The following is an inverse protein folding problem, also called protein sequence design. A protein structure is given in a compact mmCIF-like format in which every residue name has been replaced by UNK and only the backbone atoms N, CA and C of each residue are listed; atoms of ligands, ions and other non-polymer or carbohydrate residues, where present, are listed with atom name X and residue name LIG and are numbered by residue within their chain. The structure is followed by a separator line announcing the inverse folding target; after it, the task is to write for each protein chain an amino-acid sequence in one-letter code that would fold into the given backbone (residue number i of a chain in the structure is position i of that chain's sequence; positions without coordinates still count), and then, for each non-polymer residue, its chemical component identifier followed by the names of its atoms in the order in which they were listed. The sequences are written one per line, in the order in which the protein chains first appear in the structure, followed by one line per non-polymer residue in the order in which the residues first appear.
data_IF_821979299124
#
_entry.id   IF_821979299124
#
_cell.length_a   1.000
_cell.length_b   1.000
_cell.length_c   1.000
_cell.angle_alpha   90.00
_cell.angle_beta   90.00
_cell.angle_gamma   90.00
#
_symmetry.space_group_name_H-M   'P 1'
#
loop_
_entity.id
_entity.type
_entity.pdbx_description
1 polymer ?
#
# COMPACT_ATOMS: atom_id res chain seq x y z
N UNK A 1 14.07 -3.39 7.77
CA UNK A 1 13.73 -2.45 6.38
C UNK A 1 13.18 -1.24 6.91
N UNK A 2 12.65 0.05 5.96
CA UNK A 2 11.87 1.86 6.68
C UNK A 2 10.64 1.29 5.57
N UNK A 3 10.11 1.74 6.16
CA UNK A 3 8.54 2.24 5.72
C UNK A 3 8.27 3.56 5.88
N UNK A 4 8.24 4.52 4.89
CA UNK A 4 7.60 5.51 4.67
C UNK A 4 6.67 6.39 3.97
N UNK A 5 5.79 6.91 4.07
CA UNK A 5 4.70 7.40 3.88
C UNK A 5 5.21 8.12 2.73
N UNK A 6 4.53 8.29 1.99
CA UNK A 6 4.87 9.66 0.98
C UNK A 6 3.30 10.59 0.74
N UNK A 7 2.44 10.03 0.79
CA UNK A 7 1.33 10.83 0.46
C UNK A 7 0.12 9.47 -0.24
N UNK A 8 -1.37 9.72 -0.12
CA UNK A 8 -1.83 8.87 -1.15
C UNK A 8 -1.92 7.51 -0.85
N UNK A 9 -1.52 6.53 -1.98
CA UNK A 9 -1.13 5.26 -1.92
C UNK A 9 0.40 5.20 -2.10
N UNK A 10 1.11 6.56 -2.02
CA UNK A 10 2.34 6.09 -2.41
C UNK A 10 3.37 5.55 -1.28
N UNK A 11 4.13 4.59 -0.96
CA UNK A 11 5.02 4.46 0.05
C UNK A 11 6.69 4.39 -0.43
N UNK A 12 7.54 4.61 0.24
CA UNK A 12 8.72 4.42 0.10
C UNK A 12 9.16 3.13 0.70
N UNK A 13 9.60 1.88 0.33
CA UNK A 13 10.07 0.80 0.62
C UNK A 13 11.35 0.83 1.12
N UNK A 14 12.34 0.62 2.04
CA UNK A 14 13.89 0.60 1.48
C UNK A 14 14.52 -0.56 2.57
N UNK A 15 15.28 -1.03 2.02
CA UNK A 15 15.95 -2.39 2.68
C UNK A 15 18.07 -2.13 1.96
N UNK A 16 18.53 -2.90 2.82
CA UNK A 16 20.04 -3.00 2.99
C UNK A 16 19.77 -4.68 1.99
N UNK A 17 19.07 -5.00 1.17
CA UNK A 17 19.61 -5.77 0.53
C UNK A 17 20.84 -5.95 -0.78
N UNK A 18 21.72 -6.42 -0.27
CA UNK A 18 23.06 -6.31 -0.98
C UNK A 18 23.59 -4.92 -0.58
N UNK A 19 24.93 -5.00 -1.04
CA UNK A 19 25.98 -3.47 -0.54
C UNK A 19 24.83 -2.20 -0.84
N UNK A 20 23.98 -2.32 -1.31
CA UNK A 20 23.43 -0.96 -2.27
C UNK A 20 22.22 -0.57 -1.65
N UNK A 21 21.65 -1.79 -1.39
CA UNK A 21 19.88 -2.07 -0.99
C UNK A 21 19.21 -1.68 -2.01
N UNK A 22 17.72 -2.17 -1.42
CA UNK A 22 17.21 -1.71 -2.55
C UNK A 22 16.00 -0.56 -2.13
N UNK A 23 15.51 0.57 -2.98
CA UNK A 23 14.15 1.52 -2.73
C UNK A 23 13.05 0.82 -4.09
N UNK A 24 11.99 0.74 -3.40
CA UNK A 24 11.07 0.67 -3.94
C UNK A 24 9.93 1.66 -3.38
N UNK A 25 9.16 2.01 -4.62
CA UNK A 25 8.26 3.06 -4.69
C UNK A 25 7.02 2.21 -5.34
N UNK A 26 5.80 2.67 -4.39
CA UNK A 26 4.34 2.23 -4.87
C UNK A 26 3.38 3.39 -5.53
N UNK A 27 3.23 3.37 -6.12
CA UNK A 27 1.56 4.33 -6.87
C UNK A 27 2.55 6.04 -6.53
N UNK A 28 3.35 6.10 -7.44
CA UNK A 28 3.24 7.48 -7.65
C UNK A 28 2.39 8.41 -8.16
N UNK A 29 2.14 9.56 -7.09
CA UNK A 29 0.96 10.32 -7.88
C UNK A 29 1.66 12.03 -8.26
N UNK A 30 0.91 12.73 -9.17
CA UNK A 30 1.12 13.89 -10.04
C UNK A 30 0.69 15.03 -8.44
N UNK A 31 0.95 16.32 -8.93
CA UNK A 31 0.60 17.44 -7.90
C UNK A 31 -0.66 17.66 -8.32
N UNK A 32 -1.74 17.32 -8.92
CA UNK A 32 -2.77 17.70 -9.28
C UNK A 32 -3.54 17.52 -8.07
N UNK A 33 -3.51 16.38 -6.99
CA UNK A 33 -3.66 16.17 -6.05
C UNK A 33 -3.92 16.82 -4.88
N UNK A 34 -2.57 18.00 -4.95
CA UNK A 34 -2.70 18.55 -4.03
C UNK A 34 -1.58 18.69 -3.03
N UNK A 35 -0.92 17.72 -2.83
CA UNK A 35 0.28 17.19 -2.37
C UNK A 35 1.67 17.08 -2.75
N UNK A 36 2.85 17.28 -2.13
CA UNK A 36 4.43 18.41 -2.75
C UNK A 36 4.27 16.57 -3.39
N UNK A 37 4.82 16.51 -4.72
CA UNK A 37 5.39 15.59 -5.61
C UNK A 37 6.97 16.05 -5.40
N UNK A 38 7.84 14.74 -4.76
CA UNK A 38 9.37 14.90 -4.78
C UNK A 38 9.91 13.85 -5.63
N UNK A 39 11.23 14.28 -6.11
CA UNK A 39 11.64 13.07 -6.78
C UNK A 39 12.48 12.16 -5.83
N UNK A 40 12.46 11.11 -6.49
CA UNK A 40 12.76 10.02 -5.28
C UNK A 40 13.71 8.88 -6.56
N UNK A 41 14.79 8.71 -5.95
CA UNK A 41 15.26 7.26 -6.62
C UNK A 41 14.57 6.08 -6.17
N UNK A 42 14.54 5.26 -7.07
CA UNK A 42 13.90 4.06 -7.16
C UNK A 42 14.71 2.79 -7.90
N UNK A 43 14.49 1.32 -7.17
CA UNK A 43 14.88 0.63 -8.18
C UNK A 43 13.70 -0.27 -8.80
N UNK A 44 12.56 -0.21 -7.95
CA UNK A 44 11.55 -0.74 -8.39
C UNK A 44 10.42 0.20 -8.11
N UNK A 45 9.23 0.13 -9.06
CA UNK A 45 7.91 0.93 -9.12
C UNK A 45 6.74 -0.05 -9.09
N UNK A 46 6.31 0.16 -8.31
CA UNK A 46 4.66 -1.05 -8.47
C UNK A 46 3.67 0.30 -8.74
N UNK A 47 2.53 -0.07 -9.43
CA UNK A 47 1.68 0.77 -10.44
C UNK A 47 0.07 -0.02 -9.94
N UNK A 48 -0.47 0.11 -9.36
CA UNK A 48 -2.15 -0.91 -9.20
C UNK A 48 -2.68 -0.49 -10.06
N UNK A 49 -2.92 0.59 -10.67
CA UNK A 49 -3.58 0.97 -11.72
C UNK A 49 -3.18 2.07 -12.56
N UNK A 50 -3.99 2.43 -13.41
CA UNK A 50 -3.78 3.52 -14.37
C UNK A 50 -4.60 5.10 -14.01
N UNK A 51 -4.19 5.31 -12.93
CA UNK A 51 -4.77 6.30 -12.80
C UNK A 51 -3.84 8.05 -12.39
N UNK A 52 -3.84 9.11 -12.48
CA UNK A 52 -3.11 10.11 -12.75
C UNK A 52 -2.52 10.30 -10.85
N UNK A 53 -3.10 9.48 -9.96
CA UNK A 53 -2.86 9.29 -8.79
C UNK A 53 -1.70 8.49 -8.44
N UNK A 54 -1.37 7.08 -9.23
CA UNK A 54 -0.71 6.40 -8.70
C UNK A 54 -0.14 6.07 -9.82
N UNK A 55 -0.08 6.34 -10.91
CA UNK A 55 1.34 6.21 -11.96
C UNK A 55 2.02 7.11 -12.65
N UNK A 56 2.39 8.25 -11.86
CA UNK A 56 3.47 9.37 -11.91
C UNK A 56 4.99 8.82 -12.28
N UNK A 57 5.26 7.76 -13.35
CA UNK A 57 6.60 7.39 -13.07
C UNK A 57 7.32 8.62 -13.37
N UNK A 58 6.91 9.67 -13.58
CA UNK A 58 8.09 11.09 -14.33
C UNK A 58 8.38 11.73 -13.08
N UNK A 59 8.25 11.14 -11.92
CA UNK A 59 8.87 11.65 -10.48
C UNK A 59 9.70 10.64 -9.98
N UNK A 60 9.75 9.70 -10.60
CA UNK A 60 11.40 8.55 -10.09
C UNK A 60 12.05 8.85 -10.95
N UNK A 61 13.20 8.88 -10.66
CA UNK A 61 14.58 9.52 -11.05
C UNK A 61 15.30 8.00 -11.29
N UNK A 62 16.29 7.72 -12.05
CA UNK A 62 17.00 6.50 -12.15
C UNK A 62 16.53 5.84 -13.47
N UNK A 63 16.69 4.41 -13.55
CA UNK A 63 16.21 3.61 -14.67
C UNK A 63 14.94 2.44 -13.87
N UNK A 64 13.90 2.55 -13.08
CA UNK A 64 13.13 1.65 -12.14
C UNK A 64 13.03 0.76 -13.43
N UNK A 65 12.89 -0.38 -12.60
CA UNK A 65 11.91 -1.95 -12.65
C UNK A 65 11.06 -1.62 -13.10
N UNK A 66 9.76 -0.71 -13.80
CA UNK A 66 8.63 -1.03 -13.61
C UNK A 66 7.10 -1.90 -13.46
N UNK A 67 6.71 -2.53 -12.62
CA UNK A 67 5.69 -3.20 -12.59
C UNK A 67 4.12 -2.56 -12.46
N UNK A 68 3.52 -2.95 -13.37
CA UNK A 68 2.24 -2.25 -13.60
C UNK A 68 1.19 -3.36 -14.06
N UNK A 69 1.28 -4.97 -13.84
CA UNK A 69 0.61 -5.88 -14.33
C UNK A 69 1.16 -6.75 -13.49
N UNK A 70 -0.73 -8.08 -13.33
CA UNK A 70 0.03 -8.76 -12.41
C UNK A 70 0.63 -10.00 -13.14
N UNK A 71 0.95 -10.67 -11.93
CA UNK A 71 2.03 -12.17 -12.43
C UNK A 71 3.56 -12.16 -10.82
N UNK A 72 4.00 -12.78 -11.44
CA UNK A 72 5.07 -13.15 -10.29
C UNK A 72 7.24 -12.40 -10.94
N UNK A 73 7.31 -11.50 -9.97
CA UNK A 73 8.00 -11.36 -10.21
C UNK A 73 9.54 -11.19 -9.33
N UNK A 74 10.81 -11.03 -9.67
CA UNK A 74 11.77 -11.54 -8.91
C UNK A 74 13.08 -10.49 -9.08
N UNK A 75 13.38 -8.87 -8.58
CA UNK A 75 14.13 -7.82 -8.86
C UNK A 75 15.26 -7.59 -7.86
N UNK A 76 16.21 -7.75 -7.74
CA UNK A 76 17.35 -7.10 -6.84
C UNK A 76 17.09 -8.14 -5.76
N UNK A 77 16.58 -9.16 -5.46
CA UNK A 77 16.36 -10.22 -4.20
C UNK A 77 14.92 -10.03 -3.82
N UNK A 78 14.16 -8.87 -4.12
CA UNK A 78 12.50 -8.66 -3.93
C UNK A 78 11.49 -9.53 -4.45
N UNK A 79 10.97 -10.70 -4.09
CA UNK A 79 9.85 -11.06 -4.39
C UNK A 79 9.10 -10.25 -4.53
N UNK A 80 8.08 -10.58 -5.51
CA UNK A 80 6.69 -9.40 -5.89
C UNK A 80 5.25 -9.82 -6.66
N UNK A 81 4.50 -10.21 -6.02
CA UNK A 81 3.25 -10.94 -7.04
C UNK A 81 2.51 -9.81 -7.04
N UNK A 82 1.28 -9.75 -8.16
CA UNK A 82 0.23 -8.72 -8.47
C UNK A 82 -0.50 -9.71 -8.84
N UNK A 83 -1.51 -9.53 -8.07
CA UNK A 83 -3.05 -10.10 -7.68
C UNK A 83 -3.74 -9.27 -8.92
N UNK A 84 -4.47 -9.60 -9.37
CA UNK A 84 -5.75 -9.10 -10.43
C UNK A 84 -6.81 -8.44 -9.21
N UNK A 85 -7.28 -7.68 -8.79
CA UNK A 85 -8.48 -7.14 -8.29
C UNK A 85 -9.54 -5.82 -9.06
N UNK A 86 -9.81 -5.22 -8.46
CA UNK A 86 -11.29 -4.05 -9.14
C UNK A 86 -11.36 -2.87 -8.12
N UNK A 87 -11.22 -2.28 -8.57
CA UNK A 87 -11.57 -0.56 -8.34
C UNK A 87 -12.74 -0.08 -7.84
N UNK A 88 -13.65 -1.54 -7.96
CA UNK A 88 -15.05 -1.15 -7.57
C UNK A 88 -15.52 -2.38 -7.18
N UNK A 89 -17.21 -2.82 -6.65
CA UNK A 89 -18.14 -3.76 -6.62
C UNK A 89 -18.76 -4.39 -7.15
N UNK A 90 -18.32 -3.90 -9.10
CA UNK A 90 -19.00 -4.40 -10.20
C UNK A 90 -17.87 -4.61 -11.03
N UNK A 91 -16.70 -5.92 -10.54
CA UNK A 91 -15.93 -6.34 -11.49
C UNK A 91 -14.87 -5.21 -12.15
N UNK A 92 -14.86 -3.80 -11.67
CA UNK A 92 -13.85 -2.92 -12.56
C UNK A 92 -15.32 -2.00 -13.65
N UNK A 93 -16.30 -2.41 -13.94
CA UNK A 93 -17.12 -1.60 -14.40
C UNK A 93 -17.67 -0.43 -14.33
N UNK A 94 -16.97 0.07 -13.06
CA UNK A 94 -17.13 1.74 -13.05
C UNK A 94 -16.01 2.47 -13.10
N UNK A 95 -14.61 1.80 -12.38
CA UNK A 95 -13.37 2.19 -11.94
C UNK A 95 -12.08 1.47 -12.62
N UNK A 96 -12.50 0.03 -13.47
CA UNK A 96 -11.47 -0.65 -14.01
C UNK A 96 -10.50 -1.54 -13.01
N UNK A 97 -9.74 -2.23 -13.36
CA UNK A 97 -8.84 -3.02 -12.81
C UNK A 97 -7.91 -2.29 -11.38
N UNK A 98 -7.62 -3.24 -10.27
CA UNK A 98 -6.69 -2.66 -9.66
C UNK A 98 -5.61 -4.12 -9.20
N UNK A 99 -4.41 -3.84 -9.67
CA UNK A 99 -2.98 -4.63 -8.95
C UNK A 99 -3.50 -4.59 -7.41
N UNK A 100 -3.35 -5.93 -6.96
CA UNK A 100 -2.64 -6.17 -5.33
C UNK A 100 -1.37 -6.18 -5.61
N UNK A 101 -0.63 -5.75 -4.36
CA UNK A 101 1.01 -6.48 -4.75
C UNK A 101 0.93 -6.89 -3.16
N UNK A 102 1.44 -7.95 -3.60
CA UNK A 102 1.90 -8.95 -2.08
C UNK A 102 3.34 -8.98 -2.63
N UNK A 103 4.69 -8.52 -1.46
CA UNK A 103 6.24 -8.04 -1.65
C UNK A 103 6.57 -8.40 -0.34
N UNK A 104 7.66 -9.60 -0.43
CA UNK A 104 8.37 -10.04 0.42
C UNK A 104 10.41 -9.11 0.12
N UNK A 105 10.37 -8.66 1.49
CA UNK A 105 11.44 -7.72 1.42
C UNK A 105 12.33 -7.83 3.16
N UNK A 106 13.70 -8.67 3.35
CA UNK A 106 13.85 -9.25 4.13
C UNK A 106 13.22 -10.32 5.12
N UNK A 107 12.65 -11.03 4.70
CA UNK A 107 11.82 -12.18 5.46
C UNK A 107 9.88 -11.56 5.96
N UNK A 108 10.12 -10.33 5.49
CA UNK A 108 8.66 -9.74 5.88
C UNK A 108 7.32 -9.42 4.19
N UNK A 109 6.35 -9.87 4.72
CA UNK A 109 5.36 -10.10 3.48
C UNK A 109 4.85 -8.72 4.01
N UNK A 110 4.91 -7.96 2.33
CA UNK A 110 4.26 -6.71 2.65
C UNK A 110 3.28 -6.49 1.30
N UNK A 111 1.96 -6.29 1.92
CA UNK A 111 0.53 -6.46 0.76
C UNK A 111 0.68 -4.80 0.61
N UNK A 112 0.33 -4.19 -0.48
CA UNK A 112 0.00 -2.93 -0.95
C UNK A 112 -1.70 -3.18 -1.99
N UNK A 113 -2.53 -3.28 -1.68
CA UNK A 113 -3.94 -3.34 -1.54
C UNK A 113 -4.56 -2.38 -3.05
N UNK A 114 -3.16 -1.37 -3.36
CA UNK A 114 -4.01 -0.23 -4.19
C UNK A 114 -5.33 0.60 -3.76
N UNK A 115 -6.10 0.49 -4.53
CA UNK A 115 -7.18 1.09 -4.87
C UNK A 115 -8.46 0.42 -4.60
N UNK A 116 -8.37 -1.15 -3.81
CA UNK A 116 -9.51 -1.83 -3.49
C UNK A 116 -10.53 -1.13 -3.51
N UNK A 117 -11.43 -1.63 -4.07
CA UNK A 117 -12.76 -1.35 -4.27
C UNK A 117 -13.70 -2.75 -3.94
N UNK A 118 -13.26 -3.96 -3.24
CA UNK A 118 -14.14 -4.98 -3.23
C UNK A 118 -13.49 -5.73 -1.90
N UNK A 119 -14.84 -6.31 -1.38
CA UNK A 119 -14.26 -7.33 -0.11
C UNK A 119 -13.40 -8.63 -1.07
N UNK A 120 -12.08 -9.27 -0.76
CA UNK A 120 -11.44 -10.39 -1.14
C UNK A 120 -12.15 -11.51 -1.62
N UNK A 121 -11.84 -12.13 -2.45
CA UNK A 121 -12.62 -13.67 -2.82
C UNK A 121 -11.74 -14.59 -2.42
N UNK A 122 -11.78 -15.49 -2.25
CA UNK A 122 -11.05 -17.00 -1.90
C UNK A 122 -9.69 -17.30 -2.70
N UNK A 123 -9.69 -16.98 -3.84
CA UNK A 123 -8.51 -16.58 -4.51
C UNK A 123 -7.63 -15.53 -4.59
N UNK A 124 -8.12 -14.61 -3.91
CA UNK A 124 -7.15 -13.34 -3.60
C UNK A 124 -6.43 -13.49 -2.46
N UNK A 125 -6.99 -14.26 -1.62
CA UNK A 125 -7.03 -14.37 0.15
C UNK A 125 -5.74 -15.60 -0.33
N UNK A 126 -5.88 -16.55 -0.59
CA UNK A 126 -4.56 -17.91 -0.96
C UNK A 126 -3.19 -17.65 -1.32
N UNK A 127 -3.55 -15.90 -2.42
CA UNK A 127 -2.47 -15.30 -2.81
C UNK A 127 -1.53 -14.69 -2.18
N UNK A 128 -2.63 -13.92 -1.05
CA UNK A 128 -1.97 -13.33 0.26
C UNK A 128 -2.12 -13.92 1.97
N UNK A 129 -1.97 -14.75 1.45
CA UNK A 129 -1.56 -15.64 2.58
C UNK A 129 -0.08 -15.05 3.27
N UNK A 130 -0.26 -15.30 4.69
CA UNK A 130 1.40 -14.75 5.31
C UNK A 130 1.38 -13.36 5.19
N UNK A 131 0.69 -12.36 4.98
CA UNK A 131 1.11 -11.27 5.16
C UNK A 131 1.75 -10.59 6.54
N UNK A 132 2.47 -9.90 6.28
CA UNK A 132 2.89 -9.81 7.80
C UNK A 132 2.49 -8.48 8.05
N UNK A 133 2.75 -7.23 7.29
CA UNK A 133 2.33 -5.89 7.02
C UNK A 133 1.02 -5.69 5.73
N UNK A 134 -0.10 -5.01 6.30
CA UNK A 134 -0.89 -4.43 5.50
C UNK A 134 -1.18 -3.38 4.94
N UNK A 135 -0.73 -2.67 3.60
CA UNK A 135 -1.04 -1.10 3.53
C UNK A 135 -2.77 -0.71 2.75
N UNK A 136 -3.25 -0.49 3.35
CA UNK A 136 -4.80 -0.77 2.85
C UNK A 136 -5.34 0.84 3.02
N UNK A 137 -6.50 1.15 2.07
CA UNK A 137 -6.82 1.76 1.43
C UNK A 137 -8.19 2.32 2.79
N UNK A 138 -8.65 3.12 3.08
CA UNK A 138 -9.36 3.91 3.80
C UNK A 138 -10.45 4.89 3.66
N UNK A 139 -9.92 5.86 2.86
CA UNK A 139 -10.95 7.29 2.62
C UNK A 139 -12.53 6.85 1.94
N UNK A 140 -12.70 5.81 1.71
CA UNK A 140 -13.57 5.53 1.39
C UNK A 140 -14.45 6.40 0.06
N UNK A 141 -15.19 6.33 -0.98
CA UNK A 141 -16.12 7.10 -1.59
C UNK A 141 -15.27 6.26 -3.26
N UNK A 142 -14.24 6.04 -3.43
CA UNK A 142 -13.47 5.80 -4.62
C UNK A 142 -12.43 4.44 -4.22
N UNK A 143 -12.65 3.98 -2.64
CA UNK A 143 -12.14 2.72 -2.50
C UNK A 143 -13.28 2.30 -1.29
N UNK A 144 -12.79 0.78 -0.72
CA UNK A 144 -13.17 0.43 0.73
C UNK A 144 -13.57 2.06 1.55
N UNK A 145 -14.46 1.36 2.33
CA UNK A 145 -14.85 2.43 3.63
C UNK A 145 -14.21 2.10 4.62
N UNK A 146 -14.03 2.29 5.65
CA UNK A 146 -13.81 2.20 6.69
C UNK A 146 -14.27 0.66 7.44
N UNK A 147 -15.31 0.13 7.40
CA UNK A 147 -16.17 -1.12 7.48
C UNK A 147 -15.73 -2.21 6.95
N UNK A 148 -15.63 -1.82 5.50
CA UNK A 148 -15.11 -3.13 4.29
C UNK A 148 -13.73 -3.23 4.72
N UNK A 149 -13.10 -1.89 5.01
CA UNK A 149 -11.38 -2.39 5.63
C UNK A 149 -11.39 -2.84 6.88
N UNK A 150 -12.25 -2.60 7.80
CA UNK A 150 -12.02 -3.82 8.90
C UNK A 150 -12.35 -5.28 8.59
N UNK A 151 -13.40 -5.58 7.56
CA UNK A 151 -13.78 -7.03 7.01
C UNK A 151 -12.36 -7.47 5.96
N UNK A 152 -11.64 -6.84 5.37
CA UNK A 152 -10.59 -7.16 4.57
C UNK A 152 -9.50 -7.50 5.66
N UNK A 153 -8.92 -6.54 6.59
CA UNK A 153 -8.49 -7.08 7.71
C UNK A 153 -8.63 -8.45 8.52
N UNK A 154 -9.83 -8.47 8.51
CA UNK A 154 -10.36 -9.53 9.65
C UNK A 154 -10.44 -10.77 8.33
N UNK A 155 -10.31 -11.17 7.02
CA UNK A 155 -9.84 -11.70 6.14
C UNK A 155 -8.19 -12.29 5.91
N UNK A 156 -7.42 -10.74 6.39
CA UNK A 156 -5.74 -11.53 5.60
C UNK A 156 -5.65 -11.93 7.29
N UNK A 157 -5.82 -11.28 8.18
CA UNK A 157 -4.50 -11.47 9.63
C UNK A 157 -3.87 -10.69 9.81
N UNK A 158 -3.21 -9.61 9.23
CA UNK A 158 -1.79 -9.22 9.46
C UNK A 158 -1.21 -9.12 10.49
N UNK A 159 -0.28 -8.90 11.13
CA UNK A 159 0.68 -8.62 12.00
C UNK A 159 0.63 -6.72 12.39
N UNK A 160 0.62 -6.11 11.14
CA UNK A 160 0.98 -4.22 11.20
C UNK A 160 -0.28 -4.07 10.27
N UNK A 161 -0.81 -3.12 10.89
CA UNK A 161 -2.01 -1.96 9.70
C UNK A 161 -1.57 -0.74 9.55
N UNK A 162 -1.44 -0.43 8.06
CA UNK A 162 -0.90 0.54 8.19
C UNK A 162 -2.17 1.37 6.48
N UNK A 163 -2.84 2.30 7.20
CA UNK A 163 -3.94 3.00 6.27
C UNK A 163 -3.08 3.83 5.62
N UNK A 164 -3.70 3.91 4.46
CA UNK A 164 -3.63 4.61 3.13
C UNK A 164 -4.84 5.35 2.68
N UNK A 165 -4.49 6.14 1.83
CA UNK A 165 -5.48 6.75 0.81
C UNK A 165 -6.82 7.52 1.44
N UNK A 166 -6.33 8.71 2.76
CA UNK A 166 -7.46 9.41 3.36
C UNK A 166 -7.17 10.79 3.36
N UNK A 167 -8.08 11.35 3.85
CA UNK A 167 -7.52 12.88 3.85
C UNK A 167 -7.11 13.73 4.66
N UNK A 168 -5.47 14.03 4.17
CA UNK A 168 -5.07 15.20 4.38
C UNK A 168 -4.72 16.53 4.32
N UNK A 169 -4.00 16.87 5.25
CA UNK A 169 -3.96 18.52 4.78
C UNK A 169 -3.36 18.85 3.43
N UNK A 170 -4.06 19.67 2.52
CA UNK A 170 -3.82 20.00 1.06
C UNK A 170 -4.18 18.88 0.20
N UNK A 171 -4.57 17.58 0.58
CA UNK A 171 -4.67 16.67 -0.28
C UNK A 171 -6.28 17.47 -0.72
N UNK A 172 -6.56 17.44 -2.02
CA UNK A 172 -7.59 18.24 -3.04
C UNK A 172 -8.71 16.90 -3.07
N UNK A 173 -8.20 15.65 -3.27
CA UNK A 173 -9.57 14.68 -3.22
C UNK A 173 -10.56 14.43 -2.20
N UNK A 174 -11.77 14.18 -2.43
CA UNK A 174 -12.70 14.38 -1.49
C UNK A 174 -12.29 12.98 -1.25
N UNK A 175 -12.46 12.70 0.26
CA UNK A 175 -12.30 11.19 1.22
C UNK A 175 -12.19 11.62 2.17
N UNK A 176 -12.56 10.69 2.81
CA UNK A 176 -12.80 10.53 4.45
C UNK A 176 -11.43 10.51 4.95
N UNK A 177 -11.58 11.49 6.36
CA UNK A 177 -9.93 11.14 7.14
C UNK A 177 -10.06 9.95 7.82
N UNK A 178 -8.54 9.63 8.18
CA UNK A 178 -8.05 8.01 9.09
C UNK A 178 -8.80 8.20 10.52
N UNK A 179 -9.06 9.21 11.21
CA UNK A 179 -10.45 8.85 12.52
C UNK A 179 -11.63 7.67 11.86
N UNK A 180 -12.11 8.02 11.01
CA UNK A 180 -13.28 6.65 11.15
C UNK A 180 -13.07 5.78 11.24
N UNK A 181 -11.64 5.20 10.52
CA UNK A 181 -11.27 4.17 10.34
C UNK A 181 -10.60 3.53 11.55
N UNK A 182 -9.71 4.54 12.56
CA UNK A 182 -9.79 4.34 13.21
C UNK A 182 -10.82 4.12 14.82
N UNK A 183 -11.69 4.70 14.24
CA UNK A 183 -12.91 4.42 15.08
C UNK A 183 -13.22 2.95 15.18
N UNK A 184 -13.80 2.58 13.67
CA UNK A 184 -14.11 1.74 12.91
C UNK A 184 -13.73 -0.23 14.30
N UNK A 185 -12.11 0.45 13.42
CA UNK A 185 -11.48 -0.76 13.45
C UNK A 185 -11.41 -0.82 15.60
N UNK A 186 -11.14 0.39 16.38
CA UNK A 186 -11.42 0.16 17.54
C UNK A 186 -9.61 -0.05 17.97
N UNK A 187 -8.94 -0.04 17.45
CA UNK A 187 -7.39 -0.06 18.02
C UNK A 187 -7.11 1.22 18.24
N UNK A 188 -5.79 1.57 19.01
CA UNK A 188 -5.29 2.99 19.11
C UNK A 188 -3.93 2.67 18.60
N UNK A 189 -4.03 4.08 17.42
CA UNK A 189 -2.92 3.31 16.47
C UNK A 189 -1.71 4.37 17.31
N UNK A 190 -0.68 3.38 16.78
CA UNK A 190 0.71 4.17 17.00
C UNK A 190 1.05 4.91 16.01
N UNK A 191 1.27 6.24 16.23
CA UNK A 191 2.10 7.24 15.52
C UNK A 191 3.33 7.45 14.85
N UNK A 192 4.09 7.50 13.54
CA UNK A 192 5.17 7.57 13.50
C UNK A 192 5.27 8.37 12.08
N UNK A 193 6.62 8.92 11.89
CA UNK A 193 6.80 9.72 10.86
C UNK A 193 7.77 8.63 9.69
N UNK A 194 7.88 7.36 10.14
CA UNK A 194 8.71 6.31 9.61
C UNK A 194 9.07 5.63 10.13
N UNK A 195 8.10 3.77 9.62
CA UNK A 195 8.55 2.61 10.41
C UNK A 195 9.88 2.14 9.99
N UNK A 196 10.37 1.85 11.29
CA UNK A 196 11.75 1.03 11.27
C UNK A 196 11.20 -0.39 11.73
N UNK A 197 11.64 -1.25 11.35
CA UNK A 197 11.04 -2.73 11.39
C UNK A 197 12.00 -3.80 10.80
N UNK A 198 12.21 -4.85 11.28
CA UNK A 198 12.71 -5.84 11.19
C UNK A 198 12.19 -7.46 11.29
N UNK A 199 12.16 -8.25 11.03
CA UNK A 199 10.72 -9.72 11.02
C UNK A 199 10.98 -9.71 12.74
N UNK A 200 12.05 -10.14 13.41
CA UNK A 200 11.70 -10.33 14.89
C UNK A 200 11.36 -8.98 15.90
N UNK A 201 10.92 -8.02 15.14
CA UNK A 201 10.15 -6.48 15.69
C UNK A 201 8.76 -6.96 15.54
N UNK A 202 8.50 -8.14 14.37
CA UNK A 202 6.79 -8.15 14.30
C UNK A 202 6.01 -8.50 15.24
N UNK A 203 4.82 -7.84 15.70
CA UNK A 203 3.82 -8.05 16.83
C UNK A 203 3.46 -9.36 16.51
N UNK A 204 3.62 -10.37 17.88
CA UNK A 204 3.31 -12.22 18.05
C UNK A 204 2.01 -12.18 18.43
N UNK A 205 1.24 -11.76 18.84
CA UNK A 205 0.00 -11.97 19.72
C UNK A 205 -0.86 -10.98 19.42
N UNK A 206 -1.21 -9.31 19.73
CA UNK A 206 -2.04 -9.03 18.93
C UNK A 206 -1.28 -7.89 17.83
N UNK A 207 -2.38 -7.23 16.73
CA UNK A 207 -2.24 -6.39 15.93
C UNK A 207 -2.09 -5.45 16.06
N UNK A 208 -0.72 -4.65 15.65
CA UNK A 208 -1.03 -3.05 15.28
C UNK A 208 -1.53 -2.00 14.11
N UNK A 209 -2.05 -1.30 15.09
CA UNK A 209 -2.33 0.04 13.78
C UNK A 209 -1.27 0.94 13.81
N UNK A 210 -0.37 1.23 12.84
CA UNK A 210 0.47 1.99 12.51
C UNK A 210 0.15 3.40 11.56
N UNK A 211 -0.11 4.45 12.01
CA UNK A 211 -0.53 5.81 11.35
C UNK A 211 0.87 6.66 11.15
N UNK A 212 1.33 6.42 9.84
CA UNK A 212 2.59 7.36 9.20
C UNK A 212 1.66 8.49 9.09
N UNK A 213 3.04 9.47 9.17
CA UNK A 213 2.27 10.81 9.22
C UNK A 213 3.38 11.33 7.79
N UNK A 214 2.86 12.59 6.89
CA UNK A 214 3.26 12.84 6.00
C UNK A 214 4.49 14.26 6.00
#
# INVERSE_FOLDING_TARGET
MYITWLGQSCFKLQDKIGPDGVTLITDPFTAEIGLKVSHYEADIVTISHDHYDHNNIGAIRGEPYVINTAGEYEVKGVFIEGVEAWHDEKDGGERGGNIIYRMEIEDISITHLGDLGHILDTKQLEKLEGTDILLIPVGGKYTINAAKAVEVISQIEPRIVIPMHYKVPGLKVDIDGVEKFIKELGIKPRNEEKLKISKKDLPQEDMELVVLRL
#
